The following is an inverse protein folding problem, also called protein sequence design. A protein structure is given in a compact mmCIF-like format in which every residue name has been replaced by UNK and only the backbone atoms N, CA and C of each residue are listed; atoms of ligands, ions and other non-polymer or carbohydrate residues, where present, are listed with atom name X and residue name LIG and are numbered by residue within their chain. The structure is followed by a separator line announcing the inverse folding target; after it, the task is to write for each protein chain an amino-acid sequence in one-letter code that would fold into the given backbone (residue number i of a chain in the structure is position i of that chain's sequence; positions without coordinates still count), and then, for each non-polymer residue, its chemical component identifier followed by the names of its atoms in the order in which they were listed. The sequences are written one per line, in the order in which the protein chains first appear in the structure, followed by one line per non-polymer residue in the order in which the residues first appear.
data_IF_046899580408
#
_entry.id   IF_046899580408
#
_cell.length_a   1.000
_cell.length_b   1.000
_cell.length_c   1.000
_cell.angle_alpha   90.00
_cell.angle_beta   90.00
_cell.angle_gamma   90.00
#
_symmetry.space_group_name_H-M   'P 1'
#
loop_
_entity.id
_entity.type
_entity.pdbx_description
1 polymer ?
#
# COMPACT_ATOMS: atom_id res chain seq x y z
N UNK A 1 2.34 20.57 8.42
CA UNK A 1 1.26 19.81 8.07
C UNK A 1 1.47 17.97 8.00
N UNK A 2 2.91 17.71 7.93
CA UNK A 2 2.55 15.99 8.02
C UNK A 2 2.48 15.30 9.58
N UNK A 3 3.58 16.30 10.63
CA UNK A 3 3.44 16.53 11.99
C UNK A 3 2.09 15.81 12.72
N UNK A 4 0.99 16.71 12.53
CA UNK A 4 -0.35 16.67 13.43
C UNK A 4 -1.23 15.26 12.79
N UNK A 5 -0.77 15.07 11.47
CA UNK A 5 -1.52 14.04 11.03
C UNK A 5 -0.56 12.35 11.60
N UNK A 6 0.36 13.05 11.60
CA UNK A 6 1.59 11.57 12.17
C UNK A 6 0.99 11.04 13.78
N UNK A 7 1.07 12.65 14.49
CA UNK A 7 0.40 12.34 16.00
C UNK A 7 -0.76 11.21 16.29
N UNK A 8 -2.26 12.03 15.06
CA UNK A 8 -2.71 11.68 15.17
C UNK A 8 -3.39 10.23 15.11
N UNK A 9 -2.39 9.42 13.97
CA UNK A 9 -2.29 8.56 13.87
C UNK A 9 -1.60 7.21 14.76
N UNK A 10 -0.81 7.98 15.20
CA UNK A 10 -0.02 7.11 16.45
C UNK A 10 -0.75 7.27 17.88
N UNK A 11 -1.79 8.13 17.60
CA UNK A 11 -2.92 8.12 18.88
C UNK A 11 -4.27 7.14 18.76
N UNK A 12 -4.50 7.29 17.47
CA UNK A 12 -5.43 5.83 16.77
C UNK A 12 -4.83 4.41 16.73
N UNK A 13 -3.49 4.14 17.28
CA UNK A 13 -3.11 2.60 17.19
C UNK A 13 -2.16 2.34 15.67
N UNK A 14 -2.21 3.86 15.03
CA UNK A 14 -1.96 3.31 13.54
C UNK A 14 -0.80 4.47 13.14
N UNK A 15 0.61 4.14 13.66
CA UNK A 15 1.83 5.72 13.86
C UNK A 15 2.32 5.86 12.50
N UNK A 16 1.86 4.92 11.40
CA UNK A 16 2.27 5.16 10.13
C UNK A 16 4.02 5.49 9.86
N UNK A 17 4.94 4.71 10.39
CA UNK A 17 5.65 5.13 10.94
C UNK A 17 7.16 4.43 9.73
N UNK A 18 6.47 3.80 8.74
CA UNK A 18 6.97 3.38 7.40
C UNK A 18 6.07 3.65 6.35
N UNK A 19 6.73 3.27 4.81
CA UNK A 19 5.59 3.18 3.33
C UNK A 19 6.97 2.89 2.85
N UNK A 20 6.10 1.63 1.84
CA UNK A 20 7.05 1.65 0.35
C UNK A 20 6.21 1.81 -0.78
N UNK A 21 7.00 2.43 -1.87
CA UNK A 21 6.35 2.15 -3.21
C UNK A 21 6.50 0.73 -3.57
N UNK A 22 7.50 0.15 -3.04
CA UNK A 22 7.80 -1.45 -3.60
C UNK A 22 7.60 -2.65 -2.66
N UNK A 23 6.49 -2.95 -2.24
CA UNK A 23 6.18 -3.45 -1.33
C UNK A 23 6.61 -4.84 -1.61
N UNK A 24 6.66 -5.36 -3.07
CA UNK A 24 6.72 -6.94 -3.25
C UNK A 24 8.78 -6.89 -2.85
N UNK A 25 9.70 -6.18 -3.54
CA UNK A 25 10.49 -6.52 -3.43
C UNK A 25 11.37 -6.13 -1.80
N UNK A 26 10.08 -5.62 -1.15
CA UNK A 26 10.55 -5.30 0.47
C UNK A 26 10.23 -6.49 0.85
N UNK A 27 9.13 -7.47 0.43
CA UNK A 27 9.36 -8.87 0.77
C UNK A 27 10.11 -10.00 0.44
N UNK A 28 10.52 -9.89 -1.18
CA UNK A 28 11.55 -10.83 -1.81
C UNK A 28 12.84 -10.44 -0.78
N UNK A 29 13.35 -9.29 -0.30
CA UNK A 29 14.26 -8.97 0.59
C UNK A 29 14.05 -9.83 1.62
N UNK A 30 13.44 -9.97 2.33
CA UNK A 30 13.09 -10.63 3.78
C UNK A 30 12.40 -12.17 3.05
N UNK A 31 12.86 -12.89 2.22
CA UNK A 31 12.85 -14.47 1.75
C UNK A 31 10.90 -14.66 1.50
N UNK A 32 10.24 -13.74 1.52
CA UNK A 32 9.14 -14.04 1.23
C UNK A 32 8.71 -13.98 -0.90
N UNK A 33 7.54 -14.65 -0.92
CA UNK A 33 7.10 -14.54 -2.27
C UNK A 33 6.15 -13.89 -2.04
N UNK A 34 5.87 -12.75 -2.49
CA UNK A 34 4.48 -11.85 -2.71
C UNK A 34 3.87 -11.55 -3.97
N UNK A 35 2.80 -11.26 -4.05
CA UNK A 35 1.91 -10.85 -5.08
C UNK A 35 0.93 -9.39 -4.21
N UNK A 36 0.94 -8.05 -5.30
CA UNK A 36 0.64 -6.98 -4.73
C UNK A 36 -0.20 -6.39 -5.88
N UNK A 37 -1.79 -5.56 -5.02
CA UNK A 37 -2.18 -5.49 -6.04
C UNK A 37 -2.88 -3.78 -5.47
N UNK A 38 -3.29 -3.12 -6.80
CA UNK A 38 -3.41 -1.56 -5.99
C UNK A 38 -4.75 -1.86 -5.25
N UNK A 39 -5.48 -1.23 -4.60
CA UNK A 39 -6.35 -1.18 -3.55
C UNK A 39 -7.45 -0.34 -4.70
N UNK A 40 -7.81 0.25 -6.06
CA UNK A 40 -7.91 0.98 -6.66
C UNK A 40 -9.07 -0.42 -7.80
N UNK A 41 -7.76 -1.39 -7.67
CA UNK A 41 -8.26 -2.58 -8.89
C UNK A 41 -9.73 -3.17 -7.88
N UNK A 42 -9.61 -3.82 -7.26
CA UNK A 42 -11.22 -4.11 -6.28
C UNK A 42 -12.02 -3.04 -6.12
N UNK A 43 -11.20 -2.12 -5.58
CA UNK A 43 -12.32 -0.66 -5.04
C UNK A 43 -13.02 -0.22 -6.57
N UNK A 44 -12.34 -0.28 -7.29
CA UNK A 44 -13.39 -0.09 -8.95
C UNK A 44 -14.28 -1.25 -9.36
N UNK A 45 -13.82 -2.92 -9.18
CA UNK A 45 -14.67 -3.72 -9.72
C UNK A 45 -15.90 -3.91 -9.05
N UNK A 46 -15.60 -3.58 -7.44
CA UNK A 46 -17.22 -3.36 -6.53
C UNK A 46 -17.31 -1.93 -6.92
N UNK A 47 -17.23 -0.78 -7.14
CA UNK A 47 -17.95 0.52 -7.19
C UNK A 47 -17.51 1.07 -5.91
N UNK A 48 -17.15 1.11 -5.10
CA UNK A 48 -15.98 1.65 -4.15
C UNK A 48 -15.30 2.44 -4.01
N UNK A 49 -14.50 3.29 -5.14
CA UNK A 49 -13.21 3.75 -5.27
C UNK A 49 -13.71 4.70 -6.64
N UNK A 50 -13.19 5.72 -6.64
CA UNK A 50 -13.70 7.34 -7.21
C UNK A 50 -12.47 6.96 -8.19
N UNK A 51 -11.31 6.53 -8.37
CA UNK A 51 -9.80 6.52 -8.84
C UNK A 51 -9.74 5.73 -10.23
N UNK A 52 -9.75 6.02 -11.06
CA UNK A 52 -8.84 4.03 -12.00
C UNK A 52 -7.94 3.40 -11.21
N UNK A 53 -7.84 2.52 -11.22
CA UNK A 53 -6.13 1.31 -11.17
C UNK A 53 -5.28 2.02 -12.34
N UNK A 54 -4.10 2.63 -11.42
CA UNK A 54 -3.12 2.92 -12.50
C UNK A 54 -2.04 2.17 -12.43
N UNK A 55 -1.15 1.15 -13.63
CA UNK A 55 0.19 0.84 -13.75
C UNK A 55 1.06 0.68 -12.62
N UNK A 56 1.30 -0.59 -12.02
CA UNK A 56 2.51 -0.24 -10.77
C UNK A 56 3.34 0.48 -11.05
N UNK A 57 3.99 0.39 -12.00
CA UNK A 57 5.40 1.14 -12.51
C UNK A 57 5.30 2.45 -12.79
N UNK A 58 4.12 2.90 -12.69
CA UNK A 58 3.96 5.00 -12.60
C UNK A 58 4.22 5.26 -11.41
N UNK A 59 5.56 6.20 -11.09
CA UNK A 59 5.73 6.77 -10.19
C UNK A 59 5.11 8.28 -9.58
N UNK A 60 5.11 8.18 -8.11
CA UNK A 60 4.66 9.60 -8.05
C UNK A 60 2.95 9.73 -7.59
N UNK A 61 2.30 8.55 -7.55
CA UNK A 61 0.63 7.95 -7.81
C UNK A 61 0.59 7.72 -6.27
N UNK A 62 -0.22 8.17 -5.72
CA UNK A 62 -0.67 8.19 -4.21
C UNK A 62 -1.39 6.37 -4.65
N UNK A 63 -0.77 5.45 -3.66
CA UNK A 63 -1.34 4.24 -3.77
C UNK A 63 -1.52 3.56 -2.27
N UNK A 64 -2.87 2.94 -2.29
CA UNK A 64 -2.60 2.07 -1.16
C UNK A 64 -2.07 0.44 -1.87
N UNK A 65 -1.81 -0.85 -1.18
CA UNK A 65 -1.49 -1.58 -1.91
C UNK A 65 -2.13 -3.06 -0.79
N UNK A 66 -2.88 -3.65 -1.22
CA UNK A 66 -3.27 -5.55 -0.80
C UNK A 66 -2.18 -6.11 -1.21
N UNK A 67 -1.27 -6.59 -0.17
CA UNK A 67 -0.16 -7.70 -0.33
C UNK A 67 -0.65 -9.19 0.46
N UNK A 68 -0.24 -10.28 -0.66
CA UNK A 68 -0.90 -11.20 0.02
C UNK A 68 1.04 -12.12 -0.20
N UNK A 69 1.62 -12.37 0.65
CA UNK A 69 2.43 -12.97 1.07
C UNK A 69 3.09 -14.28 1.56
N UNK A 70 3.82 -14.95 1.41
CA UNK A 70 3.76 -16.68 1.35
C UNK A 70 5.62 -16.78 1.67
N UNK A 71 5.57 -17.50 3.00
CA UNK A 71 7.15 -18.03 3.33
C UNK A 71 6.96 -19.58 3.80
N UNK A 72 8.10 -20.19 3.24
CA UNK A 72 7.69 -21.97 3.71
C UNK A 72 8.74 -21.99 4.63
#
# INVERSE_FOLDING_TARGET
MLAAVREQMQRSGAPWLFGTDAPQQLCERLGWSAVVTDVAEPGNKWGRWFAPAVPLDVPGVPRGYFVVATNS
#
